data_IF_546026306016
#
_entry.id   IF_546026306016
#
_cell.length_a   1.000
_cell.length_b   1.000
_cell.length_c   1.000
_cell.angle_alpha   90.00
_cell.angle_beta   90.00
_cell.angle_gamma   90.00
#
_symmetry.space_group_name_H-M   'P 1'
#
loop_
_entity.id
_entity.type
_entity.pdbx_description
1 polymer ?
#
# COMPACT_ATOMS: atom_id res chain seq x y z
N UNK A 1 -14.79 -8.72 -5.17
CA UNK A 1 -14.16 -10.13 -4.84
C UNK A 1 -13.50 -10.16 -2.99
N UNK A 2 -13.71 -10.18 -2.25
CA UNK A 2 -12.60 -10.20 -0.73
C UNK A 2 -12.13 -11.51 -1.07
N UNK A 3 -10.73 -11.86 -1.20
CA UNK A 3 -9.88 -12.13 -1.36
C UNK A 3 -9.78 -12.98 0.04
N UNK A 4 -9.83 -14.85 0.33
CA UNK A 4 -9.39 -15.17 1.45
C UNK A 4 -8.34 -14.68 2.21
N UNK A 5 -7.59 -13.75 1.58
CA UNK A 5 -6.24 -12.71 1.95
C UNK A 5 -6.51 -11.57 3.23
N UNK A 6 -7.67 -11.06 3.08
CA UNK A 6 -8.11 -10.23 3.82
C UNK A 6 -8.75 -10.29 4.97
N UNK A 7 -7.48 -10.78 6.29
CA UNK A 7 -8.69 -10.92 7.14
C UNK A 7 -9.11 -9.68 7.63
N UNK A 8 -10.58 -9.37 7.99
CA UNK A 8 -10.38 -7.96 8.81
C UNK A 8 -10.38 -6.71 8.02
N UNK A 9 -9.65 -6.96 6.44
CA UNK A 9 -9.37 -5.77 5.74
C UNK A 9 -7.71 -5.45 5.73
N UNK A 10 -7.28 -6.35 6.60
CA UNK A 10 -5.75 -6.29 6.75
C UNK A 10 -4.77 -6.83 5.61
N UNK A 11 -4.36 -6.07 4.91
CA UNK A 11 -3.27 -6.88 4.50
C UNK A 11 -1.93 -7.35 4.83
N UNK A 12 -1.78 -8.56 4.77
CA UNK A 12 -0.76 -9.22 5.15
C UNK A 12 0.11 -9.52 4.21
N UNK A 13 0.12 -9.71 3.00
CA UNK A 13 1.20 -9.89 1.95
C UNK A 13 2.35 -8.40 1.96
N UNK A 14 3.39 -8.92 1.59
CA UNK A 14 4.29 -7.84 0.69
C UNK A 14 3.88 -6.84 -0.53
N UNK A 15 3.61 -5.87 -0.14
CA UNK A 15 3.24 -5.28 -1.41
C UNK A 15 4.28 -4.55 -2.60
N UNK A 16 4.03 -4.50 -3.66
CA UNK A 16 4.91 -4.12 -4.45
C UNK A 16 4.55 -2.34 -5.16
N UNK A 17 5.28 -1.77 -5.16
CA UNK A 17 5.13 -0.52 -6.14
C UNK A 17 4.39 -0.53 -7.53
N UNK A 18 2.88 -0.32 -8.02
CA UNK A 18 2.66 -0.48 -9.13
C UNK A 18 3.55 0.58 -9.97
N UNK A 19 4.02 1.35 -10.04
CA UNK A 19 5.22 2.19 -10.71
C UNK A 19 6.07 1.37 -11.13
N UNK A 20 6.88 1.76 -9.99
CA UNK A 20 8.42 0.93 -10.22
C UNK A 20 8.61 -0.12 -9.93
N UNK A 21 7.70 -1.68 -9.27
CA UNK A 21 7.95 -2.79 -8.90
C UNK A 21 8.94 -2.60 -7.74
N UNK A 22 9.12 -1.83 -7.15
CA UNK A 22 10.15 -1.78 -5.85
C UNK A 22 9.15 -2.60 -4.08
N UNK A 23 9.76 -3.60 -3.81
CA UNK A 23 8.59 -4.36 -2.63
C UNK A 23 8.61 -2.96 -1.64
N UNK A 24 7.64 -3.05 -1.14
CA UNK A 24 7.78 -1.59 0.29
C UNK A 24 8.03 -2.64 1.40
N UNK A 25 8.25 -1.79 2.64
CA UNK A 25 8.72 -2.50 3.76
C UNK A 25 7.34 -3.01 4.54
N UNK A 26 7.59 -4.42 5.64
CA UNK A 26 6.37 -4.69 6.23
C UNK A 26 5.70 -3.83 6.91
N UNK A 27 6.84 -3.41 8.04
CA UNK A 27 6.12 -2.27 8.53
C UNK A 27 5.99 -0.91 8.03
N UNK A 28 4.72 0.00 7.99
CA UNK A 28 4.23 1.20 7.14
C UNK A 28 4.24 2.04 7.96
N UNK A 29 5.17 3.05 7.25
CA UNK A 29 5.15 4.50 8.21
C UNK A 29 4.23 5.30 7.05
N UNK A 30 2.88 5.98 7.50
CA UNK A 30 2.29 6.81 6.48
C UNK A 30 3.02 8.06 6.33
N UNK A 31 3.31 8.74 5.09
CA UNK A 31 3.43 9.77 4.66
C UNK A 31 2.56 11.15 4.08
N UNK A 32 0.93 10.51 4.11
CA UNK A 32 0.47 11.49 4.06
C UNK A 32 -0.74 11.16 5.01
N UNK A 33 -2.18 11.99 5.29
CA UNK A 33 -2.83 11.47 5.99
C UNK A 33 -4.13 10.67 5.42
N UNK A 34 -3.84 10.26 4.04
CA UNK A 34 -4.44 9.47 3.58
C UNK A 34 -3.97 8.11 3.67
N UNK A 35 -2.61 7.77 4.12
CA UNK A 35 -2.18 6.64 4.85
C UNK A 35 -2.57 6.84 6.13
N UNK A 36 -2.51 7.83 6.90
CA UNK A 36 -2.84 7.49 8.43
C UNK A 36 -4.45 6.61 8.44
N UNK A 37 -5.12 7.13 7.23
CA UNK A 37 -6.55 6.90 7.86
C UNK A 37 -6.91 5.32 6.88
N UNK A 38 -6.20 5.13 5.70
CA UNK A 38 -6.48 4.32 4.91
C UNK A 38 -5.72 3.13 4.36
N UNK A 39 -4.61 3.44 5.07
CA UNK A 39 -3.20 2.26 4.78
C UNK A 39 -2.60 2.81 3.98
N UNK A 40 -1.59 2.49 3.23
CA UNK A 40 -0.60 2.60 2.44
C UNK A 40 0.46 2.99 1.92
N UNK A 41 1.23 3.26 1.18
CA UNK A 41 2.47 3.30 1.27
C UNK A 41 2.79 4.91 0.35
N UNK A 42 3.80 5.16 0.35
CA UNK A 42 4.58 6.30 -0.50
C UNK A 42 5.75 5.14 -0.84
N UNK A 43 6.58 5.20 -2.27
CA UNK A 43 7.24 4.15 -2.86
C UNK A 43 8.87 5.18 -2.07
N UNK A 44 8.99 4.81 -1.78
CA UNK A 44 10.98 5.37 -1.33
C UNK A 44 11.82 5.44 -2.54
N UNK A 45 11.50 5.07 -3.40
CA UNK A 45 12.04 5.04 -4.74
C UNK A 45 11.54 5.64 -5.78
N UNK A 46 10.35 5.95 -5.99
CA UNK A 46 9.87 6.76 -7.24
C UNK A 46 8.75 7.85 -6.70
N UNK A 47 8.69 7.95 -5.00
CA UNK A 47 7.54 8.88 -4.57
C UNK A 47 6.00 8.24 -5.00
N UNK A 48 6.02 7.61 -5.69
CA UNK A 48 4.43 7.11 -6.37
C UNK A 48 3.78 6.88 -4.87
N UNK A 49 2.42 7.25 -4.69
CA UNK A 49 1.57 6.67 -3.48
C UNK A 49 0.89 5.62 -3.97
N UNK A 50 0.60 4.34 -2.96
CA UNK A 50 -0.67 3.72 -3.06
C UNK A 50 -1.17 3.08 -2.00
N UNK A 51 -2.07 2.56 -2.44
CA UNK A 51 -3.05 1.82 -1.24
C UNK A 51 -2.69 0.82 -0.57
N UNK A 52 -3.01 0.21 0.70
CA UNK A 52 -2.96 -0.90 1.36
C UNK A 52 -2.27 -1.87 0.85
N UNK A 53 -2.81 -1.92 -0.96
CA UNK A 53 -2.54 -3.35 -0.95
C UNK A 53 -1.92 -3.20 -2.37
N UNK A 54 -1.29 -2.26 -2.63
CA UNK A 54 -0.18 -1.51 -3.60
C UNK A 54 -0.88 -1.47 -5.15
N UNK A 55 -2.25 -0.90 -4.85
CA UNK A 55 -2.92 -0.36 -6.17
C UNK A 55 -3.10 0.89 -6.76
N UNK A 56 -3.04 1.67 -7.67
CA UNK A 56 -3.14 2.84 -7.84
C UNK A 56 -4.02 3.62 -7.27
N UNK A 57 -4.20 4.80 -6.42
CA UNK A 57 -5.04 5.57 -5.66
C UNK A 57 -5.26 6.32 -7.40
N UNK A 58 -6.60 6.24 -7.48
CA UNK A 58 -7.36 6.60 -8.67
C UNK A 58 -8.78 7.27 -7.78
N UNK A 59 -9.01 8.48 -7.52
CA UNK A 59 -9.99 9.22 -6.80
C UNK A 59 -11.36 9.35 -7.74
#
# INVERSE_FOLDING_TARGET
MITREDFFGVNLKRVKCPNCNTKQPIIRKPQTERQLLYGGWTCKKCGYEMDKYGKEIND
#
